data_IF_158713041489
#
_entry.id   IF_158713041489
#
_cell.length_a   1.000
_cell.length_b   1.000
_cell.length_c   1.000
_cell.angle_alpha   90.00
_cell.angle_beta   90.00
_cell.angle_gamma   90.00
#
_symmetry.space_group_name_H-M   'P 1'
#
loop_
_entity.id
_entity.type
_entity.pdbx_description
1 polymer ?
#
# COMPACT_ATOMS: atom_id res chain seq x y z
N UNK A 1 -0.88 31.80 11.62
CA UNK A 1 -0.17 30.64 11.57
C UNK A 1 -0.73 28.84 11.12
N UNK A 2 -0.96 28.68 10.26
CA UNK A 2 -2.58 28.04 10.13
C UNK A 2 -1.66 26.14 9.60
N UNK A 3 -2.71 25.56 9.92
CA UNK A 3 -2.45 23.83 10.02
C UNK A 3 -2.26 23.89 8.44
N UNK A 4 -1.27 23.28 7.92
CA UNK A 4 -1.21 22.49 6.91
C UNK A 4 -1.97 21.07 6.74
N UNK A 5 -2.63 21.05 5.16
CA UNK A 5 -3.34 19.68 5.83
C UNK A 5 -2.27 18.91 4.64
N UNK A 6 -2.03 17.76 5.79
CA UNK A 6 -0.46 16.93 4.16
C UNK A 6 -1.33 15.85 3.56
N UNK A 7 -2.58 15.76 3.45
CA UNK A 7 -3.26 14.84 2.80
C UNK A 7 -4.04 13.62 3.45
N UNK A 8 -4.54 12.67 2.68
CA UNK A 8 -4.40 11.13 3.42
C UNK A 8 -3.27 10.50 2.75
N UNK A 9 -2.47 9.64 3.76
CA UNK A 9 -1.95 8.55 3.37
C UNK A 9 -2.58 7.05 3.59
N UNK A 10 -2.15 6.96 2.40
CA UNK A 10 -3.38 5.24 2.18
C UNK A 10 -1.85 4.39 1.76
N UNK A 11 -1.87 3.46 3.16
CA UNK A 11 -0.59 2.53 2.95
C UNK A 11 -1.41 1.16 3.25
N UNK A 12 -0.57 0.04 2.56
CA UNK A 12 -1.67 -1.46 2.67
C UNK A 12 0.14 -2.28 2.97
N UNK A 13 0.14 -3.56 3.34
CA UNK A 13 0.69 -4.25 4.26
C UNK A 13 0.68 -5.40 3.39
N UNK A 14 1.24 -6.13 3.03
CA UNK A 14 1.43 -7.49 2.75
C UNK A 14 1.71 -8.69 4.19
N UNK A 15 1.42 -9.27 4.73
CA UNK A 15 1.72 -10.14 5.82
C UNK A 15 1.63 -11.45 5.56
N UNK A 16 2.54 -12.32 5.83
CA UNK A 16 2.62 -13.54 5.52
C UNK A 16 1.86 -14.43 7.13
N UNK A 17 1.45 -15.91 6.78
CA UNK A 17 1.16 -16.70 7.79
C UNK A 17 1.56 -16.55 9.15
N UNK A 18 3.19 -16.07 9.42
CA UNK A 18 3.45 -15.72 10.31
C UNK A 18 3.54 -14.61 11.06
N UNK A 19 2.82 -14.08 10.88
CA UNK A 19 2.84 -12.41 10.72
C UNK A 19 3.92 -11.39 10.73
N UNK A 20 4.78 -11.68 9.94
CA UNK A 20 6.10 -10.85 9.02
C UNK A 20 5.62 -9.72 7.61
N UNK A 21 5.53 -8.87 7.77
CA UNK A 21 5.40 -8.75 6.38
C UNK A 21 6.37 -8.37 5.71
N UNK A 22 5.90 -8.57 4.17
CA UNK A 22 6.70 -9.04 3.10
C UNK A 22 6.60 -8.13 2.21
N UNK A 23 5.80 -7.33 2.43
CA UNK A 23 5.80 -5.97 1.12
C UNK A 23 5.03 -4.55 1.81
N UNK A 24 5.32 -3.59 1.59
CA UNK A 24 4.55 -2.30 1.68
C UNK A 24 4.21 -1.61 0.48
N UNK A 25 3.03 -1.04 0.50
CA UNK A 25 2.72 -0.07 -0.37
C UNK A 25 2.28 1.34 0.24
N UNK A 26 2.89 1.88 -0.72
CA UNK A 26 2.90 3.56 0.28
C UNK A 26 2.40 4.02 -1.44
N UNK A 27 2.66 4.03 -2.09
CA UNK A 27 2.71 5.07 -3.62
C UNK A 27 1.95 4.47 -4.52
N UNK A 28 0.56 4.72 -4.21
CA UNK A 28 -0.91 3.93 -5.60
C UNK A 28 -2.05 4.92 -5.48
N UNK A 29 -1.91 5.16 -6.55
CA UNK A 29 -3.61 6.30 -6.97
C UNK A 29 -4.77 4.93 -6.32
N UNK A 30 -6.02 5.63 -5.67
CA UNK A 30 -7.34 5.20 -5.14
C UNK A 30 -7.55 4.19 -6.06
N UNK A 31 -7.21 4.53 -7.50
CA UNK A 31 -8.37 3.21 -8.38
C UNK A 31 -7.58 2.04 -8.87
N UNK A 32 -6.47 1.70 -8.56
CA UNK A 32 -5.13 1.11 -8.97
C UNK A 32 -4.63 -0.01 -8.26
N UNK A 33 -5.65 0.07 -6.73
CA UNK A 33 -5.03 -0.29 -5.25
C UNK A 33 -4.64 -2.19 -4.97
N UNK A 34 -6.26 -2.24 -5.65
CA UNK A 34 -6.15 -3.60 -6.00
C UNK A 34 -4.92 -4.43 -6.82
N UNK A 35 -4.75 -3.78 -8.21
CA UNK A 35 -3.79 -4.23 -9.61
C UNK A 35 -2.94 -4.81 -8.92
N UNK A 36 -2.00 -3.76 -8.15
CA UNK A 36 -1.51 -3.58 -7.30
C UNK A 36 -0.36 -4.39 -6.34
N UNK A 37 -1.23 -5.52 -5.87
CA UNK A 37 -1.50 -6.56 -5.10
C UNK A 37 -1.61 -7.51 -5.94
N UNK A 38 -2.60 -7.97 -7.51
CA UNK A 38 -2.41 -8.62 -7.88
C UNK A 38 -0.83 -9.10 -8.99
N UNK A 39 -0.51 -7.92 -9.27
CA UNK A 39 0.29 -7.62 -10.38
C UNK A 39 1.76 -8.27 -9.62
N UNK A 40 1.91 -8.19 -7.93
CA UNK A 40 2.88 -8.30 -7.08
C UNK A 40 2.84 -10.42 -6.89
N UNK A 41 1.40 -10.69 -6.70
CA UNK A 41 1.57 -11.96 -6.97
C UNK A 41 1.41 -12.36 -7.79
N UNK A 42 1.17 -12.19 -9.06
CA UNK A 42 1.44 -12.82 -10.34
C UNK A 42 3.00 -12.59 -11.24
N UNK A 43 3.60 -11.56 -10.51
CA UNK A 43 5.06 -11.62 -11.24
C UNK A 43 5.75 -12.76 -10.17
N UNK A 44 5.77 -13.40 -9.57
CA UNK A 44 6.35 -14.14 -8.85
C UNK A 44 6.34 -15.77 -9.72
#
# INVERSE_FOLDING_TARGET
>A
MGKVYDGLHRISFLINEQGIIEQVFDKFKTKDHHEVVLDYLNAQ
#
